data_IF_391791285913
#
_entry.id   IF_391791285913
#
_cell.length_a   1.000
_cell.length_b   1.000
_cell.length_c   1.000
_cell.angle_alpha   90.00
_cell.angle_beta   90.00
_cell.angle_gamma   90.00
#
_symmetry.space_group_name_H-M   'P 1'
#
loop_
_entity.id
_entity.type
_entity.pdbx_description
1 polymer ?
#
# COMPACT_ATOMS: atom_id res chain seq x y z
N UNK A 1 -48.47 -94.50 4.13
CA UNK A 1 -47.35 -93.38 4.07
C UNK A 1 -47.18 -92.76 2.96
N UNK A 2 -47.24 -91.86 2.68
CA UNK A 2 -47.25 -91.10 0.92
C UNK A 2 -46.61 -89.45 1.42
N UNK A 3 -45.39 -89.61 1.41
CA UNK A 3 -44.77 -88.22 1.35
C UNK A 3 -45.09 -87.12 0.64
N UNK A 4 -45.27 -85.82 0.85
CA UNK A 4 -45.60 -84.73 0.16
C UNK A 4 -44.43 -84.17 -0.58
N UNK A 5 -44.70 -83.01 -1.68
CA UNK A 5 -43.39 -83.23 -2.26
C UNK A 5 -43.10 -81.40 -1.69
N UNK A 6 -41.76 -81.18 -1.90
CA UNK A 6 -40.96 -80.15 -1.04
C UNK A 6 -41.40 -79.18 -1.30
N UNK A 7 -41.41 -77.96 -1.33
CA UNK A 7 -41.79 -76.57 -1.68
C UNK A 7 -40.63 -75.87 -2.42
N UNK A 8 -41.15 -75.42 -3.66
CA UNK A 8 -40.02 -75.14 -4.40
C UNK A 8 -39.62 -73.78 -3.83
N UNK A 9 -38.10 -73.31 -3.98
CA UNK A 9 -38.03 -72.21 -4.06
C UNK A 9 -38.26 -70.86 -4.59
N UNK A 10 -38.63 -69.79 -3.86
CA UNK A 10 -39.28 -68.59 -4.44
C UNK A 10 -38.37 -67.41 -5.17
N UNK A 11 -38.84 -66.86 -5.97
CA UNK A 11 -38.26 -65.99 -6.76
C UNK A 11 -37.34 -65.35 -6.23
N UNK A 12 -36.32 -65.35 -6.21
CA UNK A 12 -35.29 -64.27 -5.91
C UNK A 12 -35.05 -63.22 -6.95
N UNK A 13 -35.86 -62.12 -6.37
CA UNK A 13 -35.88 -61.24 -7.26
C UNK A 13 -34.56 -59.89 -7.21
N UNK A 14 -33.95 -60.74 -8.31
CA UNK A 14 -32.68 -60.11 -8.96
C UNK A 14 -33.39 -58.99 -9.80
N UNK A 15 -33.07 -57.45 -9.23
CA UNK A 15 -33.25 -56.33 -9.87
C UNK A 15 -32.48 -56.28 -10.73
N UNK A 16 -32.37 -56.55 -12.10
CA UNK A 16 -31.67 -56.25 -13.25
C UNK A 16 -31.24 -55.50 -13.72
N UNK A 17 -31.68 -53.96 -12.98
CA UNK A 17 -31.49 -52.75 -13.00
C UNK A 17 -30.41 -52.38 -12.18
N UNK A 18 -29.08 -53.44 -12.46
CA UNK A 18 -27.99 -52.78 -11.89
C UNK A 18 -27.23 -51.25 -12.47
N UNK A 19 -27.18 -50.71 -11.44
CA UNK A 19 -26.64 -49.29 -12.26
C UNK A 19 -25.03 -49.52 -12.66
N UNK A 20 -25.15 -49.50 -13.87
CA UNK A 20 -23.21 -50.07 -14.30
C UNK A 20 -22.30 -49.72 -13.50
N UNK A 21 -22.01 -50.51 -12.61
CA UNK A 21 -20.28 -49.99 -12.06
C UNK A 21 -19.46 -49.00 -12.43
N UNK A 22 -19.28 -49.62 -13.98
CA UNK A 22 -18.17 -48.98 -14.91
C UNK A 22 -18.67 -47.72 -15.36
N UNK A 23 -20.08 -47.14 -15.61
CA UNK A 23 -20.16 -45.81 -15.51
C UNK A 23 -20.06 -44.78 -14.70
N UNK A 24 -20.37 -45.35 -13.31
CA UNK A 24 -20.22 -44.27 -11.80
C UNK A 24 -18.04 -44.21 -11.79
N UNK A 25 -17.82 -45.23 -12.11
CA UNK A 25 -16.47 -44.93 -11.88
C UNK A 25 -15.96 -43.89 -12.91
N UNK A 26 -16.50 -43.74 -14.76
CA UNK A 26 -16.30 -42.76 -15.47
C UNK A 26 -16.46 -41.88 -15.23
N UNK A 27 -17.66 -41.36 -14.58
CA UNK A 27 -18.18 -40.06 -14.06
C UNK A 27 -17.31 -40.05 -13.02
N UNK A 28 -16.87 -40.39 -11.61
CA UNK A 28 -15.88 -40.10 -10.96
C UNK A 28 -14.69 -39.71 -11.30
N UNK A 29 -14.31 -40.49 -11.98
CA UNK A 29 -12.96 -39.83 -12.51
C UNK A 29 -12.60 -38.53 -13.67
N UNK A 30 -14.17 -38.33 -14.16
CA UNK A 30 -13.80 -37.26 -14.86
C UNK A 30 -13.99 -35.97 -13.84
N UNK A 31 -14.89 -36.55 -13.00
CA UNK A 31 -14.83 -35.19 -11.85
C UNK A 31 -13.23 -35.27 -10.85
N UNK A 32 -13.22 -35.98 -10.74
CA UNK A 32 -11.83 -36.19 -10.39
C UNK A 32 -10.40 -35.31 -11.05
N UNK A 33 -10.49 -35.77 -12.13
CA UNK A 33 -9.86 -34.76 -13.60
C UNK A 33 -9.73 -33.99 -13.32
N UNK A 34 -11.48 -32.83 -13.37
CA UNK A 34 -11.41 -31.54 -13.18
C UNK A 34 -11.02 -31.43 -12.09
N UNK A 35 -11.46 -31.38 -11.03
CA UNK A 35 -10.92 -31.35 -9.64
C UNK A 35 -9.14 -31.06 -9.74
N UNK A 36 -8.44 -31.73 -10.28
CA UNK A 36 -7.20 -31.63 -10.15
C UNK A 36 -6.88 -30.56 -11.15
N UNK A 37 -7.27 -30.70 -12.61
CA UNK A 37 -6.96 -29.68 -13.56
C UNK A 37 -7.25 -28.36 -12.57
N UNK A 38 -8.45 -27.84 -12.15
CA UNK A 38 -8.53 -26.84 -10.83
C UNK A 38 -7.57 -26.25 -9.79
N UNK A 39 -6.94 -27.35 -9.72
CA UNK A 39 -6.49 -27.51 -7.87
C UNK A 39 -5.07 -26.95 -8.71
N UNK A 40 -4.76 -27.32 -9.85
CA UNK A 40 -2.79 -26.88 -10.35
C UNK A 40 -3.07 -25.85 -10.85
N UNK A 41 -4.09 -25.34 -11.53
CA UNK A 41 -4.25 -23.91 -11.93
C UNK A 41 -4.47 -23.23 -10.85
N UNK A 42 -4.76 -23.21 -10.05
CA UNK A 42 -5.05 -22.13 -8.61
C UNK A 42 -3.42 -22.02 -7.99
N UNK A 43 -2.96 -23.52 -7.92
CA UNK A 43 -1.20 -23.60 -6.99
C UNK A 43 -0.54 -22.74 -7.99
N UNK A 44 -0.68 -22.88 -9.50
CA UNK A 44 0.33 -22.14 -10.96
C UNK A 44 -0.10 -20.81 -10.39
N UNK A 45 -1.31 -20.56 -10.26
CA UNK A 45 -1.51 -18.88 -10.09
C UNK A 45 -1.32 -18.05 -8.73
N UNK A 46 -1.30 -18.81 -7.70
CA UNK A 46 -0.79 -18.23 -6.34
C UNK A 46 0.55 -18.30 -6.25
N UNK A 47 0.98 -19.35 -6.81
CA UNK A 47 2.96 -19.13 -6.65
C UNK A 47 3.15 -18.07 -7.64
N UNK A 48 2.95 -17.95 -8.84
CA UNK A 48 2.92 -16.99 -9.76
C UNK A 48 2.37 -15.25 -9.33
N UNK A 49 1.15 -15.30 -8.55
CA UNK A 49 1.37 -14.14 -8.04
C UNK A 49 2.19 -13.87 -6.59
N UNK A 50 2.63 -14.71 -6.03
CA UNK A 50 3.05 -14.43 -4.62
C UNK A 50 4.47 -13.94 -5.17
N UNK A 51 4.79 -14.62 -6.54
CA UNK A 51 6.58 -14.42 -7.35
C UNK A 51 6.56 -13.17 -7.46
N UNK A 52 5.52 -12.97 -8.19
CA UNK A 52 5.29 -11.05 -8.60
C UNK A 52 5.24 -9.94 -7.83
N UNK A 53 4.28 -10.55 -6.80
CA UNK A 53 4.11 -9.42 -5.27
C UNK A 53 5.57 -9.71 -4.41
N UNK A 54 6.56 -10.24 -4.41
CA UNK A 54 8.05 -10.33 -3.90
C UNK A 54 8.56 -9.65 -4.81
N UNK A 55 8.65 -10.04 -5.96
CA UNK A 55 9.32 -8.97 -6.90
C UNK A 55 9.10 -7.19 -6.96
N UNK A 56 7.86 -7.03 -6.90
CA UNK A 56 7.44 -5.87 -6.75
C UNK A 56 8.03 -5.07 -5.26
N UNK A 57 7.78 -6.39 -4.34
CA UNK A 57 8.24 -5.25 -3.12
C UNK A 57 9.77 -5.16 -3.34
N UNK A 58 10.35 -6.20 -4.06
CA UNK A 58 12.16 -5.98 -3.64
C UNK A 58 12.16 -4.67 -4.48
N UNK A 59 11.24 -4.65 -5.50
CA UNK A 59 11.68 -3.16 -6.15
C UNK A 59 11.47 -2.01 -5.85
N UNK A 60 9.82 -1.91 -5.00
CA UNK A 60 9.72 -0.75 -3.99
C UNK A 60 11.04 -0.70 -2.73
N UNK A 61 10.89 -1.67 -2.40
CA UNK A 61 12.67 -1.71 -1.01
C UNK A 61 13.91 -0.43 -2.02
N UNK A 62 13.98 -1.33 -3.00
CA UNK A 62 15.46 -0.59 -3.73
C UNK A 62 15.21 0.90 -4.13
N UNK A 63 13.83 0.69 -4.33
CA UNK A 63 13.50 2.46 -4.87
C UNK A 63 13.45 3.23 -3.49
N UNK A 64 12.92 2.57 -2.39
CA UNK A 64 12.88 3.21 -1.53
C UNK A 64 13.83 3.86 -0.99
N UNK A 65 14.60 2.95 -0.53
CA UNK A 65 16.57 3.41 0.29
C UNK A 65 17.36 3.74 -1.12
N UNK A 66 17.49 3.83 -2.31
CA UNK A 66 17.72 4.62 -3.06
C UNK A 66 17.91 6.05 -3.25
N UNK A 67 16.41 6.43 -3.41
CA UNK A 67 15.76 7.98 -2.95
C UNK A 67 16.37 8.70 -1.66
N UNK A 68 16.30 7.63 -0.24
CA UNK A 68 16.42 8.01 0.86
C UNK A 68 18.02 8.05 0.65
N UNK A 69 18.72 7.57 0.18
CA UNK A 69 20.21 7.65 0.48
C UNK A 69 20.75 9.07 -0.47
N UNK A 70 20.19 8.98 -1.55
CA UNK A 70 20.32 10.07 -2.92
C UNK A 70 19.72 11.42 -1.55
N UNK A 71 18.68 11.30 -1.10
CA UNK A 71 18.52 12.62 -0.37
C UNK A 71 18.99 12.61 0.85
N UNK A 72 19.90 12.19 1.80
CA UNK A 72 20.76 12.33 2.35
C UNK A 72 22.11 12.64 1.98
N UNK A 73 22.68 12.43 0.70
CA UNK A 73 23.40 12.59 0.43
C UNK A 73 23.41 14.00 0.22
N UNK A 74 22.76 14.49 -0.88
CA UNK A 74 22.04 16.08 -0.84
C UNK A 74 22.05 16.93 0.21
N UNK A 75 21.51 16.05 1.56
CA UNK A 75 21.51 17.41 2.78
C UNK A 75 22.79 17.54 3.24
N UNK A 76 23.87 16.50 2.88
CA UNK A 76 25.28 16.40 3.41
C UNK A 76 26.18 17.45 2.50
N UNK A 77 25.91 17.70 1.47
CA UNK A 77 26.87 18.30 0.62
C UNK A 77 25.77 19.51 0.62
N UNK A 78 24.57 20.42 0.53
CA UNK A 78 24.35 21.38 1.11
C UNK A 78 24.77 21.78 2.57
N UNK A 79 24.69 20.89 3.39
CA UNK A 79 25.34 21.49 4.47
C UNK A 79 27.23 21.88 4.42
N UNK A 80 27.89 21.46 3.93
CA UNK A 80 28.83 21.48 3.48
C UNK A 80 29.05 23.17 2.51
N UNK A 81 28.31 23.25 1.45
CA UNK A 81 28.03 24.47 1.16
C UNK A 81 27.71 25.43 1.87
N UNK A 82 26.81 25.28 2.15
CA UNK A 82 26.33 26.43 3.40
C UNK A 82 27.36 26.62 4.67
N UNK A 83 27.88 25.79 4.95
CA UNK A 83 29.51 25.84 6.04
C UNK A 83 30.56 26.57 5.41
N UNK A 84 30.88 26.38 4.37
CA UNK A 84 31.63 26.99 3.18
C UNK A 84 31.38 28.91 2.53
N UNK A 85 29.99 28.96 2.46
CA UNK A 85 29.66 30.03 2.33
C UNK A 85 29.17 31.14 3.34
N UNK A 86 29.12 30.93 4.96
CA UNK A 86 28.97 31.42 6.03
C UNK A 86 30.24 31.25 6.34
N UNK A 87 31.26 30.90 6.21
CA UNK A 87 32.61 30.87 6.41
C UNK A 87 32.92 32.10 5.74
N UNK A 88 33.04 32.28 4.32
CA UNK A 88 33.46 33.04 3.75
C UNK A 88 32.52 34.49 3.73
N UNK A 89 31.41 34.71 4.61
CA UNK A 89 30.76 36.07 5.22
C UNK A 89 31.34 36.65 6.37
N UNK A 90 32.31 35.82 6.81
CA UNK A 90 33.11 35.90 8.42
C UNK A 90 34.25 36.65 7.94
N UNK A 91 34.66 36.50 6.86
CA UNK A 91 35.86 36.63 6.15
C UNK A 91 35.50 38.49 5.42
N UNK A 92 34.18 38.66 5.38
CA UNK A 92 34.06 40.30 4.62
C UNK A 92 34.34 40.82 5.64
N UNK A 93 35.74 42.25 4.65
CA UNK A 93 36.11 42.82 5.27
C UNK A 93 35.35 43.88 6.11
N UNK A 94 34.38 44.57 6.15
CA UNK A 94 33.95 45.37 6.96
C UNK A 94 33.10 44.75 8.34
N UNK A 95 32.93 43.74 8.06
CA UNK A 95 32.36 43.02 9.17
C UNK A 95 33.39 42.50 10.70
N UNK A 96 34.74 42.06 9.46
CA UNK A 96 36.10 41.45 10.43
C UNK A 96 36.38 42.90 11.33
N UNK A 97 36.44 43.91 10.61
CA UNK A 97 37.03 45.02 10.91
C UNK A 97 36.19 45.48 12.23
N UNK A 98 34.79 45.79 12.18
CA UNK A 98 33.87 46.02 12.95
C UNK A 98 33.86 45.31 13.93
N UNK A 99 33.96 43.89 13.58
CA UNK A 99 33.97 43.07 15.04
C UNK A 99 35.57 42.91 15.96
N UNK A 100 36.99 43.11 15.32
CA UNK A 100 37.52 43.31 15.87
C UNK A 100 37.70 44.82 16.74
N UNK A 101 37.17 46.04 16.37
CA UNK A 101 37.05 47.17 17.31
C UNK A 101 36.45 46.80 18.16
N UNK A 102 35.14 46.14 18.12
CA UNK A 102 34.08 45.44 19.22
C UNK A 102 34.74 44.79 20.24
N UNK A 103 35.52 44.07 20.13
CA UNK A 103 36.38 43.20 21.02
C UNK A 103 37.62 43.59 21.44
N UNK A 104 38.78 44.44 20.55
CA UNK A 104 39.62 45.11 21.20
C UNK A 104 39.52 46.36 22.46
N UNK A 105 37.99 47.10 22.07
CA UNK A 105 37.47 48.13 23.03
C UNK A 105 37.32 47.69 24.42
N UNK A 106 36.98 48.67 24.96
CA UNK A 106 37.00 48.74 26.69
C UNK A 106 35.46 47.84 26.98
N UNK A 107 34.51 47.78 25.74
CA UNK A 107 33.40 47.60 26.21
C UNK A 107 32.63 48.84 26.85
N UNK A 108 33.03 50.18 26.75
CA UNK A 108 32.13 51.22 27.05
C UNK A 108 31.27 51.95 25.59
N UNK A 109 30.07 52.26 25.59
CA UNK A 109 29.53 52.38 24.88
C UNK A 109 30.06 54.11 24.12
N UNK A 110 31.02 54.07 23.39
CA UNK A 110 31.77 55.04 22.89
C UNK A 110 31.14 55.06 21.21
N UNK A 111 31.07 56.85 20.72
CA UNK A 111 30.87 56.90 19.26
C UNK A 111 30.88 55.57 18.09
N UNK A 112 32.49 55.33 18.73
CA UNK A 112 33.36 54.24 17.56
C UNK A 112 32.56 52.81 17.60
N UNK A 113 31.81 52.60 18.92
CA UNK A 113 31.16 51.00 18.98
C UNK A 113 29.60 51.43 17.83
N UNK A 114 29.21 52.62 17.76
CA UNK A 114 28.10 53.18 16.70
C UNK A 114 28.20 52.43 15.47
N UNK A 115 29.73 53.45 14.89
CA UNK A 115 30.06 53.10 14.01
C UNK A 115 30.93 51.57 13.33
N UNK A 116 30.97 50.99 14.02
CA UNK A 116 31.42 49.80 14.13
C UNK A 116 30.62 48.95 13.78
N UNK A 117 29.30 49.25 14.36
CA UNK A 117 28.29 48.35 14.32
C UNK A 117 27.40 48.45 13.16
N UNK A 118 27.60 50.02 12.62
CA UNK A 118 27.41 50.42 10.97
C UNK A 118 27.79 49.53 10.49
N UNK A 119 29.16 49.30 10.21
CA UNK A 119 29.91 48.58 9.48
C UNK A 119 30.02 47.33 8.94
N UNK A 120 29.60 46.80 10.14
CA UNK A 120 29.71 45.59 10.53
C UNK A 120 27.78 44.92 9.41
N UNK A 121 26.55 46.23 9.43
CA UNK A 121 25.56 45.84 9.09
C UNK A 121 25.89 46.38 7.47
N UNK A 122 26.79 46.83 7.26
CA UNK A 122 26.68 47.66 5.68
C UNK A 122 27.21 46.59 5.22
N UNK A 123 28.23 45.58 5.73
CA UNK A 123 29.00 44.49 5.06
C UNK A 123 28.01 43.37 4.74
N UNK A 124 27.14 43.24 5.30
CA UNK A 124 26.13 42.19 5.82
C UNK A 124 24.74 42.20 5.56
N UNK A 125 24.68 43.66 4.74
CA UNK A 125 23.43 43.77 4.08
C UNK A 125 23.01 43.08 2.56
N UNK A 126 24.18 43.40 1.43
CA UNK A 126 23.93 42.29 0.79
C UNK A 126 23.93 40.72 0.76
N UNK A 127 24.45 40.70 1.62
CA UNK A 127 24.15 38.82 1.79
C UNK A 127 22.94 38.50 2.71
N UNK A 128 22.78 39.48 3.54
CA UNK A 128 21.32 39.04 4.32
C UNK A 128 20.21 39.21 3.37
N UNK A 129 19.56 40.24 2.07
CA UNK A 129 19.37 39.82 1.09
C UNK A 129 18.83 38.48 0.38
N UNK A 130 20.45 38.66 -0.17
CA UNK A 130 20.31 37.39 -1.14
C UNK A 130 19.90 35.96 -0.55
N UNK A 131 19.93 35.82 0.83
CA UNK A 131 19.50 34.70 1.38
C UNK A 131 18.22 34.90 2.07
N UNK A 132 17.39 36.14 2.15
CA UNK A 132 16.09 36.03 2.69
C UNK A 132 16.42 35.87 3.99
N UNK A 133 17.51 36.28 4.85
CA UNK A 133 17.72 36.22 5.98
C UNK A 133 16.80 36.85 7.04
N UNK A 134 16.34 36.04 8.29
CA UNK A 134 15.40 36.81 8.85
C UNK A 134 15.87 37.60 10.07
N UNK A 135 17.50 37.24 10.30
CA UNK A 135 18.37 38.20 11.22
C UNK A 135 19.46 37.62 11.35
N UNK A 136 20.88 38.33 11.67
CA UNK A 136 22.21 38.31 12.60
C UNK A 136 22.10 38.55 13.92
N UNK A 137 23.31 38.21 14.28
CA UNK A 137 24.08 38.29 15.39
C UNK A 137 25.61 38.58 15.36
N UNK A 138 26.18 39.24 16.17
CA UNK A 138 27.94 38.64 16.43
C UNK A 138 27.81 38.94 18.08
N UNK A 139 28.14 37.39 18.17
CA UNK A 139 28.35 37.50 19.80
C UNK A 139 30.05 36.90 20.26
N UNK A 140 30.55 37.40 21.44
CA UNK A 140 32.18 37.07 21.48
C UNK A 140 32.14 36.15 22.12
N UNK A 141 33.26 35.69 22.66
CA UNK A 141 33.93 34.35 23.88
C UNK A 141 33.19 34.21 24.45
N UNK A 142 32.36 35.18 25.21
CA UNK A 142 31.73 34.94 26.20
C UNK A 142 30.09 34.88 26.25
N UNK A 143 29.82 35.12 25.33
CA UNK A 143 28.30 34.71 24.65
C UNK A 143 27.39 36.26 24.47
N UNK A 144 28.60 37.19 24.60
CA UNK A 144 27.50 38.65 25.00
C UNK A 144 27.70 38.80 23.54
N UNK A 145 26.20 39.33 23.28
CA UNK A 145 25.96 40.00 21.61
C UNK A 145 26.30 41.54 21.73
N UNK A 146 27.62 41.49 20.40
CA UNK A 146 28.22 42.59 20.11
C UNK A 146 27.26 43.62 19.22
N UNK A 147 26.57 42.95 17.99
CA UNK A 147 26.09 43.71 17.03
C UNK A 147 24.88 42.48 16.60
N UNK A 148 23.72 42.69 16.01
CA UNK A 148 22.54 42.70 15.41
C UNK A 148 21.83 43.02 14.80
N UNK A 149 21.08 42.61 14.09
CA UNK A 149 19.97 42.93 13.16
C UNK A 149 18.83 43.69 14.13
N UNK A 150 18.75 43.28 15.41
CA UNK A 150 17.61 43.63 15.93
C UNK A 150 18.15 44.36 17.87
N UNK A 151 18.48 46.03 17.23
CA UNK A 151 19.27 46.66 18.46
C UNK A 151 19.21 46.36 19.42
N UNK A 152 17.49 46.06 20.15
CA UNK A 152 17.47 45.79 21.45
C UNK A 152 17.86 44.85 22.18
N UNK A 153 18.90 43.39 20.99
CA UNK A 153 19.33 42.62 22.26
C UNK A 153 20.94 42.88 22.04
N UNK A 154 21.28 43.86 21.65
CA UNK A 154 22.73 44.15 21.68
C UNK A 154 22.95 44.18 23.27
N UNK A 155 24.31 44.26 23.58
CA UNK A 155 24.86 43.64 24.93
C UNK A 155 24.21 43.10 25.88
N UNK A 156 23.10 42.32 25.67
CA UNK A 156 22.24 40.89 26.02
C UNK A 156 23.59 39.55 25.72
N UNK A 157 23.67 38.59 26.77
CA UNK A 157 23.86 37.13 26.98
C UNK A 157 22.92 36.52 25.48
N UNK A 158 23.48 35.48 25.63
CA UNK A 158 22.69 34.20 24.62
C UNK A 158 22.14 33.52 25.86
N UNK A 159 21.41 32.40 25.36
CA UNK A 159 20.51 31.45 25.85
C UNK A 159 21.29 30.60 26.32
N UNK A 160 21.70 29.17 27.15
CA UNK A 160 22.17 27.95 27.09
C UNK A 160 22.83 27.42 25.77
N UNK A 161 21.60 27.52 25.17
CA UNK A 161 21.64 26.97 23.88
C UNK A 161 22.24 27.32 22.67
N UNK A 162 22.35 28.89 22.76
CA UNK A 162 23.24 29.72 21.74
C UNK A 162 24.91 29.90 22.66
N UNK A 163 24.95 30.02 24.00
CA UNK A 163 26.03 29.58 24.41
C UNK A 163 26.82 28.00 23.75
N UNK A 164 26.11 27.11 23.62
CA UNK A 164 26.52 25.82 23.35
C UNK A 164 26.89 26.07 21.77
N UNK A 165 26.15 26.38 21.40
CA UNK A 165 26.56 26.68 19.72
C UNK A 165 27.97 27.53 19.40
N UNK A 166 27.66 28.43 20.25
CA UNK A 166 28.72 29.50 20.03
C UNK A 166 30.11 28.87 19.78
N UNK A 167 29.95 28.18 21.71
CA UNK A 167 31.37 27.09 21.27
C UNK A 167 31.76 26.15 20.84
N UNK A 168 30.91 25.35 19.96
CA UNK A 168 30.92 24.57 18.93
C UNK A 168 32.05 25.43 17.78
N UNK A 169 31.21 26.37 17.49
CA UNK A 169 31.75 27.37 16.58
C UNK A 169 33.19 27.81 16.93
N UNK A 170 32.96 28.50 18.16
CA UNK A 170 34.55 29.12 18.00
C UNK A 170 35.48 28.39 18.49
N UNK A 171 35.50 26.51 19.18
CA UNK A 171 36.22 25.93 19.16
C UNK A 171 36.96 25.46 18.07
N UNK A 172 35.69 25.21 16.71
CA UNK A 172 36.01 24.12 15.53
C UNK A 172 35.67 24.99 14.36
N UNK A 173 35.07 25.10 13.37
CA UNK A 173 34.73 25.40 12.37
C UNK A 173 32.62 26.61 12.06
N UNK A 174 32.98 26.68 10.69
CA UNK A 174 31.68 26.81 10.12
C UNK A 174 31.11 26.33 10.72
N UNK A 175 29.47 26.14 11.27
CA UNK A 175 28.41 25.23 11.94
C UNK A 175 27.09 25.59 10.90
N UNK A 176 26.18 24.89 10.79
CA UNK A 176 24.96 24.75 10.09
C UNK A 176 23.94 24.05 10.68
N UNK A 177 22.76 24.86 11.45
CA UNK A 177 21.92 23.67 12.58
C UNK A 177 20.69 22.84 11.52
N UNK A 178 20.23 22.03 11.90
CA UNK A 178 18.53 21.67 11.09
C UNK A 178 17.76 22.55 11.11
N UNK A 179 16.34 22.61 10.91
CA UNK A 179 15.55 23.69 10.96
C UNK A 179 15.02 23.41 13.18
N UNK A 180 14.67 24.61 13.70
CA UNK A 180 14.34 24.54 15.22
C UNK A 180 13.34 26.05 15.34
N UNK A 181 13.45 26.06 16.38
CA UNK A 181 12.44 27.41 16.96
C UNK A 181 13.28 28.41 17.75
N UNK A 182 13.10 29.03 17.37
CA UNK A 182 14.20 30.43 17.82
C UNK A 182 14.19 30.70 19.21
N UNK A 183 12.89 30.17 20.29
CA UNK A 183 12.51 30.56 21.42
C UNK A 183 13.35 30.17 22.19
N UNK A 184 14.62 29.31 21.99
CA UNK A 184 14.89 28.49 22.94
C UNK A 184 16.53 29.25 22.89
N UNK A 185 16.46 29.67 21.79
CA UNK A 185 17.90 30.34 21.64
C UNK A 185 17.97 31.53 22.22
N UNK A 186 17.43 32.66 22.69
CA UNK A 186 17.69 33.62 23.29
C UNK A 186 17.08 33.67 25.09
N UNK A 187 17.83 34.98 25.79
CA UNK A 187 16.92 34.84 27.04
C UNK A 187 15.89 35.68 26.75
N UNK A 188 14.94 35.90 27.70
CA UNK A 188 13.95 36.92 27.99
C UNK A 188 13.07 37.29 26.59
N UNK A 189 11.90 38.19 26.65
CA UNK A 189 11.07 38.92 25.95
C UNK A 189 11.79 39.25 24.31
N UNK A 190 12.42 38.68 23.98
CA UNK A 190 12.44 38.87 22.17
C UNK A 190 12.55 37.90 21.43
N UNK A 191 10.54 38.33 21.50
CA UNK A 191 9.80 37.87 20.57
C UNK A 191 10.26 38.02 19.17
N UNK A 192 11.27 37.47 18.79
CA UNK A 192 11.48 36.36 17.08
C UNK A 192 10.55 35.87 17.34
N UNK A 193 9.21 35.74 16.45
CA UNK A 193 8.47 35.31 16.54
C UNK A 193 8.64 33.38 16.49
N UNK A 194 7.69 33.08 17.20
CA UNK A 194 7.93 31.64 16.74
C UNK A 194 8.21 30.51 15.70
N UNK A 195 8.86 31.54 14.79
CA UNK A 195 9.45 30.90 13.29
C UNK A 195 10.43 29.58 13.67
N UNK A 196 10.02 28.83 13.15
CA UNK A 196 11.11 27.92 12.10
C UNK A 196 12.85 28.20 11.51
N UNK A 197 13.63 28.14 12.18
CA UNK A 197 15.21 29.01 11.37
C UNK A 197 16.51 28.02 11.22
N UNK A 198 17.00 27.65 10.48
CA UNK A 198 18.14 27.02 9.65
C UNK A 198 19.03 28.73 10.72
N UNK A 199 20.23 28.42 11.36
CA UNK A 199 21.29 28.92 11.90
C UNK A 199 22.49 29.01 11.48
N UNK A 200 23.09 29.26 10.55
CA UNK A 200 24.37 29.62 9.95
C UNK A 200 25.37 30.13 10.90
N UNK A 201 26.15 29.51 11.43
CA UNK A 201 27.54 29.97 12.22
C UNK A 201 28.86 30.19 11.71
N UNK A 202 29.83 30.77 11.64
CA UNK A 202 31.20 31.13 11.40
C UNK A 202 31.61 32.04 12.49
N UNK A 203 32.90 31.05 13.22
CA UNK A 203 34.31 32.22 13.32
C UNK A 203 34.73 33.59 13.05
N UNK A 204 34.76 34.59 13.38
CA UNK A 204 35.22 35.76 12.81
C UNK A 204 36.57 35.86 13.95
N UNK A 205 37.50 35.76 12.97
CA UNK A 205 39.01 35.92 13.61
C UNK A 205 39.50 36.80 13.42
N UNK A 206 40.10 37.16 14.50
CA UNK A 206 41.02 38.70 14.23
C UNK A 206 42.45 38.18 12.69
N UNK A 207 43.43 39.47 13.17
CA UNK A 207 44.62 39.54 12.60
C UNK A 207 45.62 38.28 12.58
N UNK A 208 45.60 37.67 13.44
CA UNK A 208 45.98 36.33 13.87
C UNK A 208 45.94 35.41 13.81
N UNK A 209 45.01 35.37 13.03
CA UNK A 209 44.04 34.41 13.02
C UNK A 209 43.15 33.46 14.54
N UNK A 210 43.34 34.18 15.28
CA UNK A 210 42.15 33.66 16.78
C UNK A 210 40.77 33.87 16.51
N UNK A 211 39.75 33.12 16.80
CA UNK A 211 38.60 33.38 16.59
C UNK A 211 38.32 34.16 17.78
N UNK A 212 37.42 35.51 17.52
CA UNK A 212 37.26 36.23 18.66
C UNK A 212 35.92 36.72 18.54
N UNK A 213 34.91 36.14 17.71
CA UNK A 213 33.60 36.14 17.82
C UNK A 213 32.94 35.54 17.12
N UNK A 214 31.38 34.82 17.04
CA UNK A 214 30.45 34.45 15.79
C UNK A 214 30.24 35.34 15.56
N UNK A 215 29.86 35.00 13.84
CA UNK A 215 28.73 35.48 13.76
C UNK A 215 27.68 34.38 13.07
N UNK A 216 26.17 34.76 13.44
CA UNK A 216 25.48 33.81 13.42
C UNK A 216 23.98 34.51 12.80
N UNK A 217 23.72 33.73 11.57
CA UNK A 217 22.79 34.25 10.48
C UNK A 217 21.58 33.49 10.45
N UNK A 218 20.50 33.59 11.09
CA UNK A 218 19.18 33.18 11.08
C UNK A 218 18.29 33.23 9.61
N UNK A 219 18.03 32.09 8.91
CA UNK A 219 17.22 32.41 7.40
C UNK A 219 16.28 31.42 7.46
N UNK A 220 14.99 31.60 6.88
CA UNK A 220 13.96 30.75 6.95
C UNK A 220 14.68 29.22 6.61
N UNK A 221 13.54 28.42 6.53
CA UNK A 221 14.07 26.50 6.40
C UNK A 221 13.43 26.32 5.04
N UNK A 222 13.24 27.09 3.89
CA UNK A 222 12.80 27.20 2.54
C UNK A 222 13.69 26.01 1.81
N UNK A 223 14.72 26.61 1.95
CA UNK A 223 15.83 25.80 0.99
C UNK A 223 15.75 24.85 1.69
N UNK A 224 15.96 24.70 3.12
CA UNK A 224 16.45 23.03 3.59
C UNK A 224 14.74 22.36 3.15
N UNK A 225 13.84 22.44 3.29
CA UNK A 225 12.58 21.63 2.74
C UNK A 225 12.81 21.35 1.76
N UNK A 226 12.98 22.94 0.52
CA UNK A 226 12.96 22.09 -1.29
C UNK A 226 13.96 21.48 -1.40
N UNK A 227 14.97 21.25 -0.63
CA UNK A 227 15.67 20.19 -0.87
C UNK A 227 15.46 18.88 -0.25
N UNK A 228 14.93 18.83 0.64
CA UNK A 228 14.20 17.47 1.30
C UNK A 228 12.85 17.21 0.23
N UNK A 229 11.90 18.33 0.05
CA UNK A 229 11.73 18.32 -1.04
C UNK A 229 11.72 17.39 -2.46
N UNK A 230 12.76 17.41 -2.64
CA UNK A 230 13.60 16.75 -3.44
C UNK A 230 13.18 15.26 -3.89
N UNK A 231 12.78 14.64 -2.55
CA UNK A 231 13.01 13.25 -2.73
C UNK A 231 11.26 12.59 -2.86
N UNK A 232 10.69 13.67 -3.85
CA UNK A 232 9.20 12.94 -4.29
C UNK A 232 9.31 12.48 -5.19
N UNK A 233 8.28 11.00 -5.36
CA UNK A 233 8.38 10.19 -6.21
C UNK A 233 6.74 9.62 -6.23
N UNK A 234 7.00 9.04 -7.88
CA UNK A 234 5.16 8.45 -8.27
C UNK A 234 3.94 9.92 -7.88
N UNK A 235 2.93 9.72 -7.46
CA UNK A 235 2.04 10.66 -6.83
C UNK A 235 2.19 10.71 -5.43
N UNK A 236 2.87 9.93 -4.80
CA UNK A 236 2.32 10.12 -3.46
C UNK A 236 3.37 9.74 -2.48
N UNK A 237 4.57 9.31 -2.81
CA UNK A 237 6.03 8.79 -2.51
C UNK A 237 6.83 10.76 -2.17
N UNK A 238 6.83 10.81 -1.19
CA UNK A 238 7.79 12.03 -0.55
C UNK A 238 8.65 11.44 0.30
N UNK A 239 9.63 12.06 0.85
CA UNK A 239 10.93 12.55 1.96
C UNK A 239 10.57 13.37 2.77
N UNK A 240 10.65 13.27 3.71
CA UNK A 240 10.68 14.93 5.22
C UNK A 240 11.73 14.70 5.96
N UNK A 241 11.93 15.53 6.94
CA UNK A 241 12.73 15.59 7.88
C UNK A 241 12.02 15.33 9.44
N UNK A 242 12.68 14.89 10.32
CA UNK A 242 11.77 14.46 11.84
C UNK A 242 12.83 15.03 12.70
N UNK A 243 12.70 15.82 13.64
CA UNK A 243 13.60 16.25 14.80
C UNK A 243 13.11 15.40 15.98
N UNK A 244 14.23 15.18 16.61
CA UNK A 244 14.25 13.90 18.01
C UNK A 244 12.97 13.58 18.54
N UNK A 245 12.17 15.30 18.59
CA UNK A 245 11.43 14.71 19.35
C UNK A 245 9.77 14.92 18.51
N UNK A 246 10.10 14.25 17.19
CA UNK A 246 9.41 13.77 16.59
C UNK A 246 8.17 15.36 15.96
N UNK A 247 8.63 16.37 15.43
CA UNK A 247 8.24 17.61 14.66
C UNK A 247 8.43 17.36 13.26
N UNK A 248 7.90 17.22 12.55
CA UNK A 248 8.08 17.73 10.88
C UNK A 248 9.15 19.15 10.78
N UNK A 249 10.06 18.84 10.14
CA UNK A 249 11.03 19.69 9.87
C UNK A 249 11.44 20.28 8.45
N UNK A 250 10.48 19.83 7.66
CA UNK A 250 10.70 20.18 6.19
C UNK A 250 9.00 19.99 6.03
N UNK A 251 8.74 20.55 4.54
CA UNK A 251 7.38 20.82 3.87
C UNK A 251 6.99 19.36 3.48
N UNK A 252 6.01 18.95 3.42
CA UNK A 252 5.25 18.15 3.22
C UNK A 252 5.29 18.03 1.93
N UNK A 253 4.75 16.65 0.80
CA UNK A 253 4.21 16.81 -0.22
C UNK A 253 1.82 17.06 -0.32
N UNK A 254 1.85 16.22 0.54
CA UNK A 254 0.92 16.58 1.07
C UNK A 254 -0.18 17.73 1.49
N UNK A 255 0.32 18.81 1.38
CA UNK A 255 0.35 20.23 2.15
C UNK A 255 -1.43 20.54 2.38
N UNK A 256 -1.97 20.46 0.89
CA UNK A 256 -3.11 20.52 0.97
C UNK A 256 -4.38 19.70 1.41
N UNK A 257 -3.91 18.32 1.15
CA UNK A 257 -4.18 17.64 2.02
C UNK A 257 -4.44 17.47 3.95
N UNK A 258 -2.97 18.25 4.02
CA UNK A 258 -2.83 18.60 5.50
C UNK A 258 -3.74 19.75 5.72
N UNK A 259 -4.06 20.87 4.90
CA UNK A 259 -5.14 21.69 5.36
C UNK A 259 -6.54 20.95 5.92
N UNK A 260 -7.00 20.42 4.65
CA UNK A 260 -7.94 20.22 4.77
C UNK A 260 -8.39 19.52 5.63
N UNK A 261 -7.52 18.10 6.06
CA UNK A 261 -7.71 17.45 8.05
C UNK A 261 -7.05 18.16 9.01
N UNK A 262 -7.02 19.49 8.84
CA UNK A 262 -6.75 20.37 10.16
C UNK A 262 -5.09 20.26 10.72
N UNK A 263 -4.35 19.21 10.04
CA UNK A 263 -3.18 19.57 10.99
C UNK A 263 -2.20 20.59 10.56
N UNK A 264 -2.92 21.39 9.44
CA UNK A 264 -1.73 22.67 9.15
C UNK A 264 -2.98 23.71 9.13
N UNK A 265 -2.20 24.62 9.91
CA UNK A 265 -3.56 26.17 9.79
C UNK A 265 -3.55 26.66 8.42
N UNK A 266 -4.83 27.13 7.75
CA UNK A 266 -4.72 27.88 6.90
C UNK A 266 -4.28 29.12 6.61
N UNK A 267 -3.67 29.82 7.86
CA UNK A 267 -3.40 31.21 7.83
C UNK A 267 -1.60 31.14 7.69
N UNK A 268 -1.23 30.38 8.13
CA UNK A 268 0.78 30.29 8.56
C UNK A 268 1.40 30.40 6.97
N UNK A 269 0.67 30.61 6.08
CA UNK A 269 1.74 30.72 4.47
C UNK A 269 1.98 29.08 4.34
N UNK A 270 1.32 27.95 4.92
CA UNK A 270 1.16 26.64 5.08
C UNK A 270 2.22 25.55 4.76
N UNK A 271 3.11 26.24 5.96
CA UNK A 271 4.33 25.72 5.46
C UNK A 271 4.43 24.41 7.15
N UNK A 272 4.24 23.03 7.00
CA UNK A 272 4.20 22.02 7.63
C UNK A 272 5.65 21.90 8.72
N UNK A 273 5.86 22.69 8.80
CA UNK A 273 7.61 22.66 9.21
C UNK A 273 7.35 23.35 10.57
N UNK A 274 7.53 22.12 11.52
CA UNK A 274 6.81 22.63 13.37
C UNK A 274 5.64 22.65 13.74
N UNK A 275 4.68 22.41 12.45
CA UNK A 275 3.22 22.18 12.23
C UNK A 275 2.42 21.51 13.18
N UNK A 276 3.21 19.88 13.45
CA UNK A 276 2.62 19.01 14.02
C UNK A 276 3.66 18.39 14.09
N UNK A 277 3.51 17.14 15.30
CA UNK A 277 4.19 15.82 15.72
C UNK A 277 3.40 14.85 14.21
N UNK A 278 4.95 14.01 14.08
CA UNK A 278 4.59 12.68 13.41
C UNK A 278 3.81 11.59 14.01
N UNK A 279 2.67 11.86 14.23
CA UNK A 279 2.04 10.55 14.85
C UNK A 279 0.76 10.11 14.35
N UNK A 280 0.03 8.65 14.99
CA UNK A 280 -0.43 8.26 14.00
C UNK A 280 -1.95 8.56 14.78
N UNK A 281 -2.84 9.07 13.88
CA UNK A 281 -4.23 9.16 13.78
C UNK A 281 -5.07 7.74 14.35
N UNK A 282 -4.77 7.18 14.49
CA UNK A 282 -5.59 5.16 14.43
C UNK A 282 -6.31 5.20 13.46
N UNK A 283 -6.70 6.15 12.47
CA UNK A 283 -7.42 5.69 11.28
C UNK A 283 -7.15 7.11 10.25
N UNK A 284 -7.81 6.59 8.78
CA UNK A 284 -7.51 7.54 7.77
C UNK A 284 -8.47 8.75 7.60
N UNK A 285 -7.59 10.16 8.49
CA UNK A 285 -8.61 11.18 8.08
C UNK A 285 -8.47 11.94 6.65
N UNK A 286 -7.65 11.42 5.87
CA UNK A 286 -8.87 11.23 4.39
C UNK A 286 -9.99 11.19 3.69
N UNK A 287 -10.07 10.21 4.39
CA UNK A 287 -11.97 9.47 4.68
C UNK A 287 -12.85 10.32 5.53
N UNK A 288 -12.55 11.37 6.17
CA UNK A 288 -13.10 11.59 7.35
C UNK A 288 -13.02 10.89 8.55
N UNK A 289 -11.94 10.26 8.75
CA UNK A 289 -11.98 9.72 10.39
C UNK A 289 -10.84 11.16 11.20
N UNK A 290 -11.69 11.06 12.20
CA UNK A 290 -11.22 12.09 13.78
C UNK A 290 -10.77 11.31 14.62
N UNK A 291 -9.59 11.64 14.75
CA UNK A 291 -8.95 11.04 16.49
C UNK A 291 -10.26 11.33 17.65
N UNK A 292 -9.73 10.44 18.55
CA UNK A 292 -10.70 10.83 19.73
C UNK A 292 -10.03 11.57 20.74
N UNK A 293 -8.63 10.65 20.54
CA UNK A 293 -7.54 12.13 21.40
C UNK A 293 -7.23 12.89 20.74
N UNK A 294 -6.47 13.51 21.79
CA UNK A 294 -6.12 15.20 21.25
C UNK A 294 -4.66 14.97 20.36
N UNK A 295 -4.20 15.58 19.96
CA UNK A 295 -2.42 15.56 18.83
C UNK A 295 -1.98 15.01 19.78
N UNK A 296 -2.02 15.39 21.28
CA UNK A 296 -0.56 15.28 21.87
C UNK A 296 -0.47 13.61 22.72
N UNK A 297 -1.79 13.12 22.54
CA UNK A 297 -1.89 11.87 23.16
C UNK A 297 -2.44 10.80 22.16
N UNK A 298 -1.64 10.80 21.34
CA UNK A 298 -1.76 10.00 19.97
C UNK A 298 -0.61 9.48 19.90
N UNK A 299 0.18 7.98 19.57
CA UNK A 299 1.55 7.54 19.29
C UNK A 299 2.13 8.44 18.41
N UNK A 300 3.25 8.07 18.52
CA UNK A 300 4.06 8.44 17.21
C UNK A 300 3.50 7.85 16.08
N UNK A 301 4.10 7.85 14.81
CA UNK A 301 3.64 6.75 13.50
C UNK A 301 5.39 5.78 13.64
N UNK A 302 4.84 4.21 13.57
CA UNK A 302 5.87 3.54 13.37
C UNK A 302 7.43 3.98 12.76
N UNK A 303 7.20 5.02 11.79
CA UNK A 303 8.19 5.41 11.06
C UNK A 303 8.87 6.27 12.32
N UNK A 304 8.20 7.59 13.16
CA UNK A 304 8.70 8.21 13.36
C UNK A 304 9.36 7.69 15.02
N UNK A 305 8.58 6.71 15.76
CA UNK A 305 9.05 6.57 17.03
C UNK A 305 10.82 6.13 16.71
N UNK A 306 10.12 4.90 15.37
CA UNK A 306 11.40 3.74 15.37
C UNK A 306 12.95 5.24 15.08
N UNK A 307 12.69 6.44 14.54
CA UNK A 307 13.78 7.02 13.80
C UNK A 307 14.16 8.12 15.37
N UNK A 308 13.31 8.38 16.35
CA UNK A 308 13.95 9.51 17.18
C UNK A 308 14.31 8.30 18.27
N UNK A 309 14.03 7.18 18.20
CA UNK A 309 15.31 6.42 18.96
C UNK A 309 16.41 5.91 18.18
N UNK A 310 16.70 6.46 17.51
CA UNK A 310 18.17 6.59 16.36
C UNK A 310 17.92 5.27 16.06
N UNK A 311 17.36 4.55 15.67
CA UNK A 311 17.17 3.40 14.54
C UNK A 311 17.21 3.61 12.98
N UNK A 312 17.27 2.81 12.07
CA UNK A 312 17.00 2.81 10.85
C UNK A 312 16.49 1.46 10.73
N UNK A 313 15.41 1.41 9.67
CA UNK A 313 14.25 0.77 9.23
C UNK A 313 13.27 0.69 8.08
N UNK A 314 13.10 -0.39 7.90
CA UNK A 314 12.35 -0.15 6.17
C UNK A 314 10.90 -1.01 7.18
N UNK A 315 10.06 -0.68 6.17
CA UNK A 315 8.53 -1.98 6.53
C UNK A 315 7.42 -1.65 4.89
N UNK A 316 7.22 -2.47 4.74
CA UNK A 316 6.87 -2.95 3.52
C UNK A 316 5.74 -4.07 3.32
N UNK A 317 5.32 -4.07 4.05
CA UNK A 317 4.26 -4.69 4.70
C UNK A 317 2.93 -3.53 5.19
N UNK A 318 3.43 -2.22 5.06
CA UNK A 318 2.47 -1.20 5.40
C UNK A 318 2.10 -0.68 7.04
N UNK A 319 2.31 0.25 7.72
CA UNK A 319 1.82 1.14 8.46
C UNK A 319 1.16 2.33 8.07
N UNK A 320 0.56 2.72 9.10
CA UNK A 320 -0.15 4.50 9.41
C UNK A 320 0.74 5.37 9.45
N UNK A 321 0.84 6.44 8.59
CA UNK A 321 1.92 7.86 8.12
C UNK A 321 0.78 8.51 9.31
N UNK A 322 1.26 9.78 9.16
CA UNK A 322 0.51 11.07 10.34
C UNK A 322 -0.99 11.14 9.53
N UNK A 323 -1.15 11.11 8.69
CA UNK A 323 -2.62 11.02 7.84
C UNK A 323 -3.69 10.07 8.04
N UNK A 324 -2.82 8.77 8.26
CA UNK A 324 -3.76 7.70 8.68
C UNK A 324 -3.64 6.54 7.31
N UNK A 325 -3.28 7.45 6.37
CA UNK A 325 -2.91 6.33 5.39
C UNK A 325 -1.98 4.85 5.46
N UNK A 326 -2.61 4.21 4.93
CA UNK A 326 -1.39 2.78 5.01
C UNK A 326 -0.55 3.01 3.88
N UNK A 327 0.76 3.50 4.28
CA UNK A 327 2.06 3.63 3.78
C UNK A 327 3.38 2.18 3.62
N UNK A 328 3.87 2.07 2.78
CA UNK A 328 4.84 1.54 2.91
C UNK A 328 6.44 2.82 2.82
N UNK A 329 7.64 2.64 3.86
CA UNK A 329 8.73 3.05 4.12
C UNK A 329 10.25 3.04 4.77
N UNK A 330 10.65 3.79 4.25
CA UNK A 330 12.25 3.27 5.51
C UNK A 330 12.42 5.00 5.64
N UNK A 331 13.10 4.37 6.56
CA UNK A 331 13.72 5.77 8.16
C UNK A 331 15.27 5.61 7.94
N UNK A 332 15.98 6.58 8.66
CA UNK A 332 17.01 6.61 8.93
C UNK A 332 17.52 7.55 9.98
N UNK A 333 17.73 7.69 10.98
CA UNK A 333 18.52 8.26 12.01
C UNK A 333 20.02 8.92 11.63
N UNK A 334 20.32 10.32 11.41
CA UNK A 334 21.51 10.93 10.75
C UNK A 334 22.03 11.99 12.65
N UNK A 335 22.86 10.74 12.91
CA UNK A 335 23.36 11.35 14.46
C UNK A 335 24.28 12.82 14.47
N UNK A 336 24.79 12.80 12.96
CA UNK A 336 25.71 14.02 12.87
C UNK A 336 24.64 15.14 12.85
N UNK A 337 23.14 14.92 12.52
CA UNK A 337 22.58 15.90 11.91
C UNK A 337 21.57 16.40 12.87
N UNK A 338 21.49 15.27 13.81
CA UNK A 338 20.11 14.98 15.27
C UNK A 338 18.91 15.44 14.24
N UNK A 339 18.98 14.49 13.15
CA UNK A 339 17.50 14.41 12.76
C UNK A 339 17.07 13.27 12.07
N UNK A 340 16.05 12.65 11.80
CA UNK A 340 15.44 11.25 11.35
C UNK A 340 15.18 12.27 9.78
N UNK A 341 15.20 11.11 8.74
CA UNK A 341 15.00 11.01 7.54
C UNK A 341 13.77 9.82 7.31
N UNK A 342 12.50 10.64 6.85
CA UNK A 342 11.49 9.27 6.56
C UNK A 342 11.39 9.07 4.87
N UNK A 343 11.20 8.23 4.31
CA UNK A 343 10.58 8.31 2.83
C UNK A 343 9.73 6.99 2.80
N UNK A 344 8.40 7.85 2.07
CA UNK A 344 7.11 6.70 2.11
C UNK A 344 6.47 6.95 0.70
N UNK A 345 5.76 5.86 0.75
CA UNK A 345 4.53 6.13 -0.66
C UNK A 345 3.48 5.28 -0.21
N UNK A 346 2.09 5.73 -0.42
CA UNK A 346 1.06 5.01 -0.29
C UNK A 346 1.33 3.70 -0.48
N UNK A 347 0.81 2.85 0.09
CA UNK A 347 0.59 1.06 -0.20
C UNK A 347 -0.06 0.85 -1.08
N UNK A 348 -1.41 1.42 -1.36
CA UNK A 348 -2.19 1.61 -2.63
C UNK A 348 -1.65 1.98 -3.87
N UNK A 349 -0.49 3.15 -3.59
CA UNK A 349 0.30 3.20 -5.14
C UNK A 349 1.29 2.26 -5.59
N UNK A 350 1.78 1.86 -4.03
CA UNK A 350 2.90 0.71 -4.33
C UNK A 350 3.01 -0.53 -5.07
N UNK A 351 1.93 -0.71 -4.73
CA UNK A 351 1.38 -1.86 -5.07
C UNK A 351 0.00 -2.09 -6.35
N UNK A 352 0.10 -0.78 -7.09
CA UNK A 352 -0.56 -0.77 -8.18
C UNK A 352 -0.29 -1.23 -9.03
N UNK A 353 1.05 -2.06 -9.86
CA UNK A 353 1.38 -2.94 -10.60
C UNK A 353 0.71 -4.31 -10.63
N UNK A 354 -0.15 -4.67 -9.34
CA UNK A 354 -0.59 -5.98 -9.19
C UNK A 354 -1.98 -6.16 -9.65
N UNK A 355 -2.62 -4.82 -9.33
CA UNK A 355 -3.97 -4.88 -10.13
C UNK A 355 -4.24 -5.45 -11.17
N UNK A 356 -3.72 -5.29 -12.10
CA UNK A 356 -3.87 -5.98 -13.85
C UNK A 356 -3.84 -7.66 -13.58
N UNK A 357 -3.01 -8.26 -12.74
CA UNK A 357 -2.53 -9.60 -12.22
C UNK A 357 -3.78 -9.93 -11.69
N UNK A 358 -4.16 -9.48 -10.57
CA UNK A 358 -5.43 -10.28 -9.89
C UNK A 358 -6.47 -9.61 -10.60
N UNK A 359 -6.87 -8.99 -11.16
CA UNK A 359 -8.22 -8.66 -12.36
C UNK A 359 -8.11 -9.96 -13.66
N UNK A 360 -7.24 -10.40 -13.87
CA UNK A 360 -6.48 -11.31 -14.93
C UNK A 360 -6.84 -12.67 -14.20
N UNK A 361 -5.94 -12.94 -12.87
CA UNK A 361 -6.65 -14.38 -12.21
C UNK A 361 -8.32 -14.31 -11.71
N UNK A 362 -9.11 -13.34 -11.59
CA UNK A 362 -10.15 -13.33 -10.77
C UNK A 362 -11.00 -13.60 -11.82
N UNK A 363 -10.49 -13.35 -13.34
CA UNK A 363 -11.50 -13.80 -14.42
C UNK A 363 -11.11 -15.21 -15.25
N UNK A 364 -9.96 -15.45 -15.25
CA UNK A 364 -9.47 -16.75 -15.17
C UNK A 364 -10.43 -17.36 -14.55
N UNK A 365 -10.29 -17.91 -13.33
CA UNK A 365 -10.71 -18.69 -12.06
C UNK A 365 -12.43 -18.36 -12.28
N UNK A 366 -12.80 -17.25 -12.62
CA UNK A 366 -14.37 -17.29 -12.61
C UNK A 366 -14.99 -17.89 -14.06
N UNK A 367 -14.15 -17.78 -15.30
CA UNK A 367 -14.67 -18.77 -16.35
C UNK A 367 -13.57 -20.17 -16.15
N UNK A 368 -13.01 -20.68 -15.37
CA UNK A 368 -12.70 -21.74 -14.90
C UNK A 368 -14.26 -22.53 -14.57
N UNK A 369 -14.23 -21.81 -13.62
CA UNK A 369 -15.74 -22.09 -12.24
C UNK A 369 -16.89 -22.17 -13.21
N UNK A 370 -17.21 -21.13 -13.96
CA UNK A 370 -18.15 -21.21 -15.18
C UNK A 370 -18.19 -22.46 -16.16
N UNK A 371 -16.82 -22.89 -16.55
CA UNK A 371 -16.55 -23.93 -17.36
C UNK A 371 -17.09 -25.10 -16.58
N UNK A 372 -16.87 -25.24 -15.44
CA UNK A 372 -16.85 -26.75 -14.75
C UNK A 372 -17.97 -26.49 -14.27
N UNK A 373 -19.15 -25.79 -13.64
CA UNK A 373 -20.46 -25.71 -13.64
C UNK A 373 -21.24 -26.29 -15.23
N UNK A 374 -21.22 -25.14 -15.89
CA UNK A 374 -21.43 -26.18 -17.39
C UNK A 374 -21.38 -27.02 -17.40
N UNK A 375 -20.34 -28.07 -17.23
CA UNK A 375 -20.02 -29.19 -17.77
C UNK A 375 -21.22 -30.41 -16.60
N UNK A 376 -20.97 -29.73 -16.02
CA UNK A 376 -21.50 -30.31 -14.43
C UNK A 376 -23.55 -30.48 -15.11
N UNK A 377 -24.09 -29.51 -15.65
CA UNK A 377 -25.30 -29.00 -15.92
C UNK A 377 -25.50 -30.04 -16.91
N UNK A 378 -24.25 -29.61 -18.05
CA UNK A 378 -24.36 -30.60 -19.47
C UNK A 378 -24.67 -32.75 -19.23
N UNK A 379 -24.03 -32.67 -18.00
CA UNK A 379 -23.61 -34.18 -17.70
C UNK A 379 -25.30 -34.24 -17.14
N UNK A 380 -25.85 -33.46 -16.46
CA UNK A 380 -27.11 -33.43 -15.76
C UNK A 380 -28.19 -33.71 -16.67
N UNK A 381 -27.94 -32.82 -17.76
CA UNK A 381 -29.01 -32.91 -18.85
C UNK A 381 -29.12 -34.76 -19.66
N UNK A 382 -27.86 -34.70 -19.66
CA UNK A 382 -27.20 -35.51 -20.89
C UNK A 382 -27.74 -37.09 -20.06
N UNK A 383 -27.75 -37.46 -18.61
CA UNK A 383 -28.08 -38.46 -17.91
C UNK A 383 -30.25 -38.57 -17.82
N UNK A 384 -30.61 -36.91 -17.82
CA UNK A 384 -31.97 -37.21 -18.10
C UNK A 384 -32.64 -37.65 -18.99
N UNK A 385 -32.02 -37.10 -20.29
CA UNK A 385 -32.41 -37.61 -22.02
C UNK A 385 -32.30 -39.14 -22.17
N UNK A 386 -31.01 -39.62 -21.25
CA UNK A 386 -30.70 -41.24 -21.42
C UNK A 386 -31.70 -41.71 -20.25
N UNK A 387 -32.14 -41.32 -19.38
CA UNK A 387 -33.40 -41.92 -18.54
C UNK A 387 -34.22 -41.99 -19.47
N UNK A 388 -35.10 -40.87 -20.02
CA UNK A 388 -36.31 -40.74 -20.60
C UNK A 388 -36.07 -41.88 -22.06
N UNK A 389 -35.08 -42.31 -22.70
CA UNK A 389 -34.89 -43.06 -23.97
C UNK A 389 -35.16 -44.73 -23.34
N UNK A 390 -34.45 -44.65 -22.40
CA UNK A 390 -34.63 -46.40 -21.22
C UNK A 390 -36.02 -46.44 -21.09
N UNK A 391 -36.84 -45.66 -20.66
CA UNK A 391 -38.46 -45.57 -20.08
C UNK A 391 -38.87 -45.83 -21.43
N UNK A 392 -39.01 -45.03 -22.53
CA UNK A 392 -39.74 -45.49 -24.02
C UNK A 392 -39.19 -46.69 -24.17
N UNK A 393 -37.79 -47.47 -24.00
CA UNK A 393 -37.71 -48.79 -24.68
C UNK A 393 -38.28 -49.74 -23.92
N UNK A 394 -39.31 -49.99 -22.86
CA UNK A 394 -39.28 -51.05 -21.80
C UNK A 394 -41.61 -50.48 -21.83
N UNK A 395 -42.39 -51.16 -22.74
CA UNK A 395 -43.34 -51.01 -22.65
C UNK A 395 -44.04 -52.99 -21.79
N UNK A 396 -44.14 -52.03 -19.81
CA UNK A 396 -44.57 -53.32 -19.40
C UNK A 396 -43.63 -54.47 -18.84
N UNK A 397 -44.14 -55.68 -19.00
CA UNK A 397 -42.76 -56.60 -19.17
C UNK A 397 -42.31 -57.03 -20.56
N UNK A 398 -42.45 -56.27 -21.17
CA UNK A 398 -41.67 -56.34 -22.69
C UNK A 398 -40.43 -55.27 -23.13
N UNK A 399 -39.21 -55.59 -23.41
CA UNK A 399 -38.26 -54.76 -24.16
C UNK A 399 -38.33 -55.31 -25.44
N UNK A 400 -38.80 -53.90 -25.84
CA UNK A 400 -38.35 -54.10 -27.79
C UNK A 400 -37.00 -53.87 -28.09
N UNK A 401 -36.76 -54.93 -29.19
CA UNK A 401 -35.75 -55.09 -29.60
C UNK A 401 -35.33 -54.20 -30.98
N UNK A 402 -35.64 -54.94 -32.21
CA UNK A 402 -36.14 -54.48 -33.04
C UNK A 402 -37.13 -54.46 -33.88
N UNK A 403 -37.33 -53.24 -35.15
CA UNK A 403 -38.88 -53.07 -35.27
C UNK A 403 -38.56 -54.42 -36.90
N UNK A 404 -39.41 -55.21 -36.72
CA UNK A 404 -39.89 -56.21 -37.60
C UNK A 404 -40.93 -56.42 -38.59
N UNK A 405 -41.47 -54.84 -38.56
CA UNK A 405 -42.50 -54.79 -39.30
C UNK A 405 -43.40 -53.58 -39.64
N UNK A 406 -43.89 -53.07 -40.72
CA UNK A 406 -44.75 -52.15 -40.37
C UNK A 406 -45.97 -51.61 -41.53
N UNK A 407 -47.09 -51.45 -40.70
CA UNK A 407 -48.48 -51.41 -41.56
C UNK A 407 -48.95 -50.43 -41.24
N UNK A 408 -50.52 -50.24 -42.15
CA UNK A 408 -51.38 -49.20 -41.93
C UNK A 408 -51.79 -48.81 -40.63
N UNK A 409 -52.33 -49.69 -39.71
CA UNK A 409 -52.46 -49.69 -38.10
C UNK A 409 -50.98 -49.81 -36.78
N UNK A 410 -50.36 -49.79 -37.52
CA UNK A 410 -48.88 -49.74 -36.60
C UNK A 410 -48.05 -50.25 -36.71
N UNK A 411 -46.78 -50.55 -35.61
CA UNK A 411 -45.37 -51.03 -36.03
C UNK A 411 -44.66 -52.27 -35.22
N UNK A 412 -44.71 -53.33 -35.67
CA UNK A 412 -44.63 -54.90 -35.30
C UNK A 412 -42.68 -54.70 -34.60
N UNK A 413 -42.49 -54.79 -33.39
CA UNK A 413 -41.35 -55.24 -32.94
C UNK A 413 -40.91 -56.61 -32.40
N UNK A 414 -39.88 -56.87 -32.71
CA UNK A 414 -39.31 -58.23 -31.88
C UNK A 414 -38.88 -57.52 -30.42
N UNK A 415 -39.46 -57.97 -29.70
CA UNK A 415 -39.75 -57.71 -27.70
C UNK A 415 -39.22 -59.05 -27.26
N UNK A 416 -38.54 -59.06 -26.21
CA UNK A 416 -37.96 -60.38 -24.73
C UNK A 416 -38.69 -59.62 -24.01
N UNK A 417 -39.62 -60.76 -23.53
CA UNK A 417 -40.84 -61.07 -22.42
C UNK A 417 -39.66 -60.92 -20.92
N UNK A 418 -39.57 -59.75 -20.13
CA UNK A 418 -38.79 -59.82 -19.06
C UNK A 418 -38.58 -61.29 -17.92
N UNK A 419 -39.52 -62.18 -17.99
CA UNK A 419 -39.87 -63.00 -16.82
C UNK A 419 -40.17 -63.97 -17.75
N UNK A 420 -40.40 -64.20 -18.84
CA UNK A 420 -40.21 -65.64 -19.65
C UNK A 420 -38.93 -65.54 -20.71
N UNK A 421 -37.91 -64.71 -20.76
CA UNK A 421 -36.47 -64.83 -21.31
C UNK A 421 -36.96 -65.02 -22.93
N UNK A 422 -38.54 -64.90 -23.25
CA UNK A 422 -38.16 -65.54 -24.81
C UNK A 422 -38.83 -64.35 -25.83
N UNK A 423 -38.53 -64.51 -27.04
CA UNK A 423 -38.68 -63.64 -27.94
C UNK A 423 -40.02 -63.55 -28.43
N UNK A 424 -40.88 -62.30 -28.35
CA UNK A 424 -42.24 -62.23 -28.98
C UNK A 424 -42.48 -61.24 -30.07
N UNK A 425 -43.24 -61.18 -30.43
CA UNK A 425 -43.69 -60.47 -31.67
C UNK A 425 -44.77 -59.12 -30.72
N UNK A 426 -44.26 -57.89 -30.43
CA UNK A 426 -45.19 -56.45 -29.82
C UNK A 426 -45.97 -55.76 -31.06
N UNK A 427 -46.84 -55.72 -31.30
CA UNK A 427 -47.54 -54.21 -32.70
C UNK A 427 -47.80 -53.34 -31.82
N UNK A 428 -47.45 -52.23 -31.84
CA UNK A 428 -48.00 -50.86 -31.38
C UNK A 428 -48.84 -50.09 -32.59
N UNK A 429 -49.30 -49.59 -32.14
CA UNK A 429 -50.46 -48.57 -32.58
C UNK A 429 -49.76 -47.42 -32.30
N UNK A 430 -50.31 -46.83 -34.21
CA UNK A 430 -50.06 -45.65 -34.48
C UNK A 430 -50.61 -44.19 -33.33
N UNK A 431 -50.13 -43.69 -33.34
CA UNK A 431 -50.77 -42.53 -32.53
C UNK A 431 -51.79 -41.92 -33.36
N UNK A 432 -50.85 -41.71 -34.59
CA UNK A 432 -52.12 -41.04 -35.09
C UNK A 432 -53.25 -41.61 -35.88
N UNK A 433 -53.23 -43.04 -35.86
CA UNK A 433 -54.12 -44.39 -35.68
C UNK A 433 -55.05 -44.17 -34.25
N UNK A 434 -55.45 -43.58 -33.55
CA UNK A 434 -56.09 -43.82 -32.49
C UNK A 434 -57.62 -43.55 -32.81
N UNK A 435 -58.48 -43.78 -33.58
CA UNK A 435 -59.96 -43.82 -33.78
C UNK A 435 -60.74 -45.02 -33.26
N UNK A 436 -61.74 -44.41 -32.48
CA UNK A 436 -62.36 -45.65 -31.93
C UNK A 436 -62.49 -46.77 -32.87
N UNK A 437 -63.22 -46.48 -33.96
CA UNK A 437 -63.22 -47.66 -35.07
C UNK A 437 -61.87 -48.48 -35.32
N UNK A 438 -60.39 -48.03 -35.55
CA UNK A 438 -59.14 -48.41 -35.30
C UNK A 438 -58.79 -49.74 -34.08
N UNK A 439 -59.52 -48.93 -32.95
CA UNK A 439 -59.18 -50.11 -32.05
C UNK A 439 -59.79 -51.12 -31.53
N UNK A 440 -61.19 -50.22 -32.20
CA UNK A 440 -62.07 -52.36 -32.61
C UNK A 440 -61.41 -52.70 -33.41
N UNK A 441 -61.46 -52.52 -34.36
CA UNK A 441 -60.57 -53.38 -35.34
C UNK A 441 -59.08 -54.36 -35.07
N UNK A 442 -58.37 -53.52 -34.13
CA UNK A 442 -57.04 -53.90 -33.13
C UNK A 442 -57.56 -55.06 -32.26
N UNK A 443 -58.35 -54.72 -31.46
CA UNK A 443 -59.33 -55.77 -30.83
C UNK A 443 -59.70 -56.78 -31.19
N UNK A 444 -60.11 -56.94 -31.94
CA UNK A 444 -61.10 -57.76 -33.04
C UNK A 444 -59.70 -58.47 -33.65
N UNK A 445 -58.77 -58.45 -34.49
CA UNK A 445 -57.51 -58.92 -34.48
C UNK A 445 -56.77 -59.35 -33.67
N UNK A 446 -56.37 -59.14 -32.75
CA UNK A 446 -56.16 -59.64 -31.15
C UNK A 446 -56.61 -60.96 -31.03
N UNK A 447 -58.43 -60.22 -30.77
CA UNK A 447 -59.06 -61.62 -30.43
C UNK A 447 -59.08 -62.78 -31.32
N UNK A 448 -58.99 -62.51 -32.66
CA UNK A 448 -58.72 -63.47 -33.88
C UNK A 448 -57.50 -64.56 -33.92
N UNK A 449 -56.81 -64.12 -33.44
CA UNK A 449 -55.14 -64.59 -33.61
C UNK A 449 -55.02 -64.97 -32.56
N UNK A 450 -55.67 -65.04 -31.12
CA UNK A 450 -55.47 -65.38 -29.60
C UNK A 450 -56.11 -67.07 -29.86
N UNK A 451 -56.97 -67.21 -31.16
CA UNK A 451 -57.77 -68.23 -31.23
C UNK A 451 -57.19 -69.04 -32.05
N UNK A 452 -56.31 -68.95 -32.97
CA UNK A 452 -54.90 -69.68 -33.62
C UNK A 452 -53.92 -70.64 -32.97
N UNK A 453 -54.51 -71.71 -33.10
CA UNK A 453 -53.65 -72.87 -32.72
C UNK A 453 -52.61 -73.05 -33.56
N UNK A 454 -51.46 -72.92 -34.13
CA UNK A 454 -50.74 -73.68 -34.91
C UNK A 454 -49.26 -73.99 -34.01
N UNK A 455 -48.72 -75.14 -34.60
CA UNK A 455 -47.62 -76.00 -34.08
C UNK A 455 -46.15 -74.94 -33.81
N UNK A 456 -46.22 -74.12 -34.90
CA UNK A 456 -44.58 -73.23 -35.28
C UNK A 456 -45.01 -71.64 -34.71
#
# INVERSE_FOLDING_TARGET
MKRGPAPLPGPTGHSLLGDDPGRRRGRRRMLLLTAVVALVLVCVGLVTYLGVRSHVMDAQSDKLLTIQGSQEAAIRLWLQNERASVRGWAYEPGLRAGVIELTDGDGGSTGDDVDARARIREGLQGLLTAEDAVGYLVADRLGRILASSADRIVGRDLAPAGIALLRDVLDGEANVTTPFVVSDFFYGDVTIADQPVVVKAAPVRNRAGEPVAALVVAVGPAEFSDLVGLGRFGRTGETYAVSPRGWMLSRSRMQDQLREIGLVPDDAGGSAVFAFQIRDPGGDMTRGFRPTLPASGLPLTLAAASVTDGQTGIELGGYRDYRGVRVMGTWRWLDDLQLGLITEIDYREAMAPLKPLTAAFIGLFGLAALAAGGLVVYARIVERLRRRIDQVSQLGQYTLLEKIGEGGMGKVYRARHALLARDTAVKLLKPDAMSDEAIQRFEQEVQMTARLRHPN
#
